data_IF_824228234605
#
_entry.id   IF_824228234605
#
_cell.length_a   1.000
_cell.length_b   1.000
_cell.length_c   1.000
_cell.angle_alpha   90.00
_cell.angle_beta   90.00
_cell.angle_gamma   90.00
#
_symmetry.space_group_name_H-M   'P 1'
#
loop_
_entity.id
_entity.type
_entity.pdbx_description
1 polymer ?
#
# COMPACT_ATOMS: atom_id res chain seq x y z
N UNK A 1 -33.95 -11.07 25.06
CA UNK A 1 -33.99 -9.62 23.84
C UNK A 1 -32.79 -8.49 24.64
N UNK A 2 -31.36 -9.27 24.04
CA UNK A 2 -30.48 -7.63 24.29
C UNK A 2 -30.07 -7.38 22.90
N UNK A 3 -30.71 -6.29 22.12
CA UNK A 3 -30.11 -6.06 20.88
C UNK A 3 -28.74 -5.23 21.38
N UNK A 4 -27.59 -6.08 21.89
CA UNK A 4 -26.18 -4.84 21.86
C UNK A 4 -25.58 -4.59 20.94
N UNK A 5 -26.38 -3.11 20.22
CA UNK A 5 -26.05 -2.30 19.40
C UNK A 5 -24.81 -2.06 19.27
N UNK A 6 -23.82 -3.18 18.97
CA UNK A 6 -22.15 -3.04 18.37
C UNK A 6 -22.15 -2.34 17.39
N UNK A 7 -22.82 -1.01 17.04
CA UNK A 7 -22.35 0.24 16.54
C UNK A 7 -20.98 0.29 16.76
N UNK A 8 -20.26 -0.24 16.51
CA UNK A 8 -18.91 -0.11 16.33
C UNK A 8 -18.33 1.01 15.42
N UNK A 9 -18.06 2.05 15.97
CA UNK A 9 -17.49 3.05 15.47
C UNK A 9 -16.38 2.77 15.51
N UNK A 10 -16.56 2.41 13.42
CA UNK A 10 -15.48 2.12 13.07
C UNK A 10 -14.70 3.59 12.96
N UNK A 11 -14.11 4.20 13.25
CA UNK A 11 -13.19 5.56 12.83
C UNK A 11 -12.57 5.37 11.33
N UNK A 12 -13.13 5.27 10.56
CA UNK A 12 -12.65 4.35 9.41
C UNK A 12 -11.61 5.32 8.33
N UNK A 13 -10.26 5.15 9.02
CA UNK A 13 -8.57 5.74 8.62
C UNK A 13 -8.82 6.01 7.08
N UNK A 14 -10.08 6.34 6.70
CA UNK A 14 -10.21 7.01 5.31
C UNK A 14 -8.83 7.38 4.39
N UNK A 15 -7.90 8.37 5.44
CA UNK A 15 -6.90 9.10 5.77
C UNK A 15 -5.76 8.04 4.78
N UNK A 16 -5.54 6.59 5.42
CA UNK A 16 -4.71 5.91 4.91
C UNK A 16 -4.46 5.28 3.67
N UNK A 17 -6.02 5.54 2.55
CA UNK A 17 -6.40 5.39 1.23
C UNK A 17 -5.78 6.27 0.62
N UNK A 18 -4.62 7.57 1.43
CA UNK A 18 -4.12 8.37 0.59
C UNK A 18 -2.74 8.34 0.61
N UNK A 19 -2.39 8.72 -0.45
CA UNK A 19 -0.55 9.40 -0.03
C UNK A 19 0.01 10.68 -1.07
N UNK A 20 0.97 11.42 -0.45
CA UNK A 20 1.59 12.02 -1.47
C UNK A 20 2.75 11.85 -1.47
N UNK A 21 2.79 12.35 -3.06
CA UNK A 21 3.79 11.63 -4.19
C UNK A 21 4.63 12.96 -4.21
N UNK A 22 6.20 13.26 -4.31
CA UNK A 22 7.20 14.18 -5.11
C UNK A 22 7.34 13.26 -6.59
N UNK A 23 7.43 13.75 -7.62
CA UNK A 23 7.77 13.28 -8.60
C UNK A 23 9.64 14.18 -9.55
N UNK A 24 10.34 13.66 -9.06
CA UNK A 24 11.77 14.17 -9.07
C UNK A 24 12.10 14.78 -10.93
N UNK A 25 10.97 14.30 -11.41
CA UNK A 25 11.13 14.24 -12.98
C UNK A 25 10.65 15.24 -13.35
N UNK A 26 10.27 15.57 -12.71
CA UNK A 26 9.17 17.20 -12.86
C UNK A 26 9.33 17.85 -12.18
N UNK A 27 9.56 18.10 -10.81
CA UNK A 27 9.04 19.14 -9.60
C UNK A 27 8.17 19.18 -9.35
N UNK A 28 6.74 18.15 -9.33
CA UNK A 28 5.25 18.32 -9.31
C UNK A 28 5.29 17.39 -7.78
N UNK A 29 4.32 17.82 -7.54
CA UNK A 29 3.58 17.07 -6.25
C UNK A 29 2.34 16.44 -6.97
N UNK A 30 2.11 15.37 -6.36
CA UNK A 30 0.52 14.63 -6.51
C UNK A 30 0.10 13.93 -4.75
N UNK A 31 -1.17 14.07 -5.41
CA UNK A 31 -2.27 13.07 -4.40
C UNK A 31 -2.56 12.31 -4.75
N UNK A 32 -2.28 10.72 -4.01
CA UNK A 32 -3.06 9.80 -5.10
C UNK A 32 -4.40 9.33 -4.13
N UNK A 33 -5.09 8.81 -4.43
CA UNK A 33 -6.27 7.76 -3.60
C UNK A 33 -6.44 6.81 -4.24
N UNK A 34 -6.10 5.26 -3.39
CA UNK A 34 -6.49 3.88 -3.85
C UNK A 34 -7.66 3.88 -3.23
N UNK A 35 -8.65 3.19 -4.10
CA UNK A 35 -9.91 2.61 -3.40
C UNK A 35 -9.92 1.91 -2.23
N UNK A 36 -10.66 2.27 -1.33
CA UNK A 36 -10.30 1.10 0.02
C UNK A 36 -11.60 0.67 0.71
N UNK A 37 -12.66 -0.11 0.31
CA UNK A 37 -14.09 -0.37 1.09
C UNK A 37 -14.45 -1.84 0.37
N UNK A 38 -15.23 -2.42 1.80
CA UNK A 38 -15.87 -3.75 1.86
C UNK A 38 -17.08 -3.89 0.84
N UNK A 39 -17.55 -3.11 0.18
CA UNK A 39 -19.03 -2.76 -0.84
C UNK A 39 -18.71 -3.41 -2.19
N UNK A 40 -19.48 -4.60 -2.94
CA UNK A 40 -19.51 -5.36 -4.15
C UNK A 40 -19.59 -4.05 -5.27
N UNK A 41 -19.12 -2.68 -4.97
CA UNK A 41 -18.34 -1.47 -6.41
C UNK A 41 -16.99 -2.41 -6.66
N UNK A 42 -17.12 -1.78 -8.02
CA UNK A 42 -16.17 -1.82 -8.96
C UNK A 42 -15.40 -1.21 -8.72
N UNK A 43 -13.86 -0.93 -8.06
CA UNK A 43 -13.05 -0.31 -7.49
C UNK A 43 -11.81 -0.65 -8.64
N UNK A 44 -12.19 -0.11 -9.74
CA UNK A 44 -11.31 -0.54 -10.95
C UNK A 44 -10.36 1.11 -11.02
N UNK A 45 -10.19 1.95 -10.59
CA UNK A 45 -9.70 3.14 -10.88
C UNK A 45 -8.66 3.71 -9.41
N UNK A 46 -7.67 3.54 -9.30
CA UNK A 46 -6.79 5.15 -8.78
C UNK A 46 -7.00 6.36 -8.95
N UNK A 47 -7.01 6.98 -8.22
CA UNK A 47 -7.59 8.37 -8.41
C UNK A 47 -6.11 9.21 -7.97
N UNK A 48 -6.01 10.47 -8.72
CA UNK A 48 -4.92 11.44 -9.16
C UNK A 48 -5.16 12.99 -8.82
N UNK A 49 -4.70 13.70 -8.27
CA UNK A 49 -4.30 15.12 -8.81
C UNK A 49 -3.00 15.31 -8.60
N UNK A 50 -2.50 16.42 -9.93
CA UNK A 50 -1.53 16.67 -9.46
C UNK A 50 -1.61 18.22 -8.86
N UNK A 51 -1.02 18.44 -7.78
CA UNK A 51 -0.87 19.92 -6.98
C UNK A 51 -1.45 21.15 -8.22
N UNK A 52 -1.80 22.02 -8.24
CA UNK A 52 -2.23 23.36 -8.84
C UNK A 52 -3.32 22.92 -9.82
N UNK A 53 -3.56 21.74 -9.65
CA UNK A 53 -4.85 21.37 -10.94
C UNK A 53 -6.32 21.49 -9.98
N UNK A 54 -7.30 21.47 -10.80
CA UNK A 54 -8.80 21.69 -10.58
C UNK A 54 -9.33 20.34 -10.04
N UNK A 55 -9.02 19.36 -10.72
CA UNK A 55 -9.70 17.79 -11.23
C UNK A 55 -9.06 16.78 -11.00
N UNK A 56 -9.54 15.63 -10.50
CA UNK A 56 -9.19 14.61 -10.07
C UNK A 56 -8.85 13.67 -11.05
N UNK A 57 -8.23 12.98 -11.73
CA UNK A 57 -8.26 11.91 -12.97
C UNK A 57 -7.89 10.27 -12.27
N UNK A 58 -9.25 9.50 -12.72
CA UNK A 58 -8.99 8.22 -12.58
C UNK A 58 -8.48 7.63 -13.25
N UNK A 59 -7.37 6.59 -12.88
CA UNK A 59 -6.29 5.98 -13.66
C UNK A 59 -6.97 4.32 -13.68
N UNK A 60 -7.38 3.81 -14.67
CA UNK A 60 -7.54 2.47 -15.01
C UNK A 60 -6.73 1.07 -14.02
N UNK A 61 -6.72 0.53 -12.78
CA UNK A 61 -5.92 -0.18 -12.54
C UNK A 61 -6.49 -2.08 -12.74
N UNK A 62 -7.51 -1.70 -13.03
CA UNK A 62 -8.41 -2.47 -13.24
C UNK A 62 -8.95 -3.61 -12.11
N UNK A 63 -9.37 -5.41 -11.92
CA UNK A 63 -9.52 -6.03 -10.69
C UNK A 63 -8.62 -6.12 -9.97
N UNK A 64 -8.82 -5.71 -8.49
CA UNK A 64 -7.50 -6.08 -7.84
C UNK A 64 -6.76 -5.16 -7.15
N UNK A 65 -6.71 -4.10 -7.81
CA UNK A 65 -6.39 -2.40 -6.96
C UNK A 65 -6.77 -2.13 -5.91
N UNK A 66 -7.76 -2.70 -5.15
CA UNK A 66 -8.22 -2.36 -4.00
C UNK A 66 -7.40 -2.67 -2.63
N UNK A 67 -6.85 -1.31 -1.51
CA UNK A 67 -6.02 -1.18 -0.54
C UNK A 67 -6.99 -2.37 0.81
N UNK A 68 -6.01 -2.85 1.15
CA UNK A 68 -6.26 -2.87 2.25
C UNK A 68 -6.81 -1.70 3.66
N UNK A 69 -7.94 -1.38 4.42
CA UNK A 69 -8.20 -1.12 5.26
C UNK A 69 -6.77 -0.84 6.51
N UNK A 70 -5.82 -0.15 6.75
CA UNK A 70 -5.25 -0.52 7.65
C UNK A 70 -3.95 -1.17 7.51
N UNK A 71 -3.93 -0.73 6.72
CA UNK A 71 -2.30 -1.23 5.58
C UNK A 71 -1.77 -0.23 4.75
N UNK A 72 -0.70 -0.05 4.34
CA UNK A 72 -0.32 1.51 4.16
C UNK A 72 -0.50 1.62 2.74
N UNK A 73 -0.74 2.55 2.19
CA UNK A 73 -0.62 3.30 1.03
C UNK A 73 0.72 4.09 1.12
N UNK A 74 2.19 4.23 0.37
CA UNK A 74 3.04 4.54 0.69
C UNK A 74 3.65 5.36 -0.96
N UNK A 75 4.32 6.52 -0.92
CA UNK A 75 4.87 7.08 -1.88
C UNK A 75 6.12 7.16 -2.09
N UNK A 76 6.97 6.53 -2.84
CA UNK A 76 8.38 6.74 -2.35
C UNK A 76 8.61 7.05 -3.95
N UNK A 77 9.82 7.70 -4.61
CA UNK A 77 10.27 8.10 -5.92
C UNK A 77 9.38 8.32 -7.09
N UNK A 78 8.47 9.02 -6.80
CA UNK A 78 7.58 8.85 -8.52
C UNK A 78 6.67 7.84 -7.81
N UNK A 79 6.63 6.28 -6.77
CA UNK A 79 5.64 5.19 -7.73
C UNK A 79 5.20 5.60 -6.32
N UNK A 80 3.91 5.01 -6.47
CA UNK A 80 2.61 4.98 -4.94
C UNK A 80 2.54 3.35 -5.07
N UNK A 81 2.71 2.73 -3.53
CA UNK A 81 2.80 1.41 -3.28
C UNK A 81 1.49 1.25 -2.52
N UNK A 82 0.90 -0.22 -2.31
CA UNK A 82 0.03 -0.02 -1.35
C UNK A 82 -0.61 -2.07 -1.56
N UNK A 83 -0.93 -2.46 -0.08
CA UNK A 83 -1.19 -4.23 -0.07
C UNK A 83 -2.49 -4.32 -0.31
N UNK A 84 -2.89 -5.33 -1.45
CA UNK A 84 -3.78 -5.74 -1.42
C UNK A 84 -4.94 -6.81 -0.87
N UNK A 85 -5.46 -7.02 -0.08
CA UNK A 85 -6.64 -8.30 0.72
C UNK A 85 -5.97 -9.75 0.22
N UNK A 86 -6.28 -9.99 -1.04
CA UNK A 86 -6.41 -10.79 -1.89
C UNK A 86 -5.43 -12.18 -2.52
N UNK A 87 -4.21 -10.71 -2.41
CA UNK A 87 -3.03 -11.75 -2.91
C UNK A 87 -1.94 -10.85 -1.62
N UNK A 88 -1.06 -11.62 -1.41
CA UNK A 88 0.93 -11.73 -0.95
C UNK A 88 1.47 -10.85 -1.92
N UNK A 89 1.01 -9.90 -2.71
CA UNK A 89 1.53 -9.06 -3.64
C UNK A 89 1.53 -7.56 -2.77
N UNK A 90 2.09 -6.61 -3.23
CA UNK A 90 2.38 -4.88 -3.33
C UNK A 90 2.53 -4.43 -4.61
N UNK A 91 0.93 -3.88 -4.74
CA UNK A 91 0.80 -3.46 -6.17
C UNK A 91 1.83 -1.87 -5.99
N UNK A 92 1.92 -1.49 -7.02
CA UNK A 92 2.57 -0.40 -7.50
C UNK A 92 2.32 0.55 -8.49
N UNK A 93 1.61 2.01 -8.56
CA UNK A 93 1.72 2.71 -8.93
C UNK A 93 2.68 4.03 -9.82
N UNK A 94 3.56 3.61 -10.93
CA UNK A 94 4.69 4.89 -11.80
C UNK A 94 3.56 5.77 -12.04
N UNK A 95 3.57 6.81 -11.34
CA UNK A 95 3.34 8.37 -11.39
C UNK A 95 3.46 8.89 -12.77
N UNK A 96 4.01 8.65 -13.10
CA UNK A 96 5.33 9.56 -14.15
C UNK A 96 4.34 8.75 -15.77
N UNK A 97 4.26 7.46 -15.94
CA UNK A 97 4.37 6.67 -16.76
C UNK A 97 2.96 6.03 -16.59
N UNK A 98 1.80 6.54 -15.71
CA UNK A 98 0.50 5.95 -15.23
C UNK A 98 0.43 4.60 -15.46
N UNK A 99 1.50 3.49 -14.92
CA UNK A 99 1.92 2.36 -15.18
C UNK A 99 1.47 1.54 -14.15
N UNK A 100 0.46 0.40 -13.81
CA UNK A 100 0.24 -0.46 -12.60
C UNK A 100 1.29 -1.71 -12.79
N UNK A 101 1.99 -2.08 -12.07
CA UNK A 101 2.94 -3.31 -11.75
C UNK A 101 2.26 -3.96 -10.47
N UNK A 102 3.02 -5.58 -10.52
CA UNK A 102 2.91 -5.61 -8.89
C UNK A 102 3.96 -6.68 -8.73
N UNK A 103 4.09 -6.86 -7.42
CA UNK A 103 5.33 -7.12 -6.53
C UNK A 103 4.81 -8.61 -6.02
N UNK A 104 5.82 -9.36 -6.28
CA UNK A 104 5.16 -10.88 -5.92
C UNK A 104 6.41 -11.59 -5.35
N UNK A 105 7.44 -10.83 -5.26
CA UNK A 105 8.84 -11.59 -4.71
C UNK A 105 9.21 -10.62 -3.32
N UNK A 106 7.99 -11.17 -2.15
CA UNK A 106 8.03 -11.01 -0.94
C UNK A 106 9.01 -11.56 -0.11
N UNK A 107 9.89 -11.21 1.34
CA UNK A 107 10.36 -11.87 1.69
C UNK A 107 9.55 -12.98 2.82
N UNK A 108 10.55 -14.18 3.09
CA UNK A 108 9.59 -15.07 3.29
C UNK A 108 8.83 -14.77 4.63
N UNK A 109 9.35 -13.98 5.12
CA UNK A 109 8.89 -13.95 6.78
C UNK A 109 7.43 -13.05 6.64
N UNK A 110 6.97 -12.51 5.62
CA UNK A 110 5.96 -11.50 5.27
C UNK A 110 4.33 -12.44 4.56
N UNK A 111 5.36 -13.89 3.90
CA UNK A 111 4.38 -14.81 3.67
C UNK A 111 4.04 -15.44 4.42
N UNK A 112 5.05 -15.74 5.94
CA UNK A 112 5.21 -16.79 6.68
C UNK A 112 3.86 -15.78 7.52
N UNK A 113 4.10 -14.69 7.78
CA UNK A 113 3.04 -13.64 9.21
C UNK A 113 1.73 -13.45 9.03
N UNK A 114 1.62 -13.31 7.44
CA UNK A 114 -0.29 -13.49 6.57
C UNK A 114 -0.81 -14.78 7.02
N UNK A 115 0.13 -16.11 7.34
CA UNK A 115 -0.91 -16.82 7.84
C UNK A 115 -0.64 -17.10 8.97
N UNK A 116 0.47 -16.47 10.07
CA UNK A 116 0.22 -16.64 11.35
C UNK A 116 -0.23 -15.69 12.30
N UNK A 117 -1.38 -14.75 11.77
CA UNK A 117 -1.43 -13.67 12.70
C UNK A 117 -0.48 -12.54 12.92
N UNK A 118 0.51 -12.41 12.48
CA UNK A 118 1.22 -11.58 12.56
C UNK A 118 0.90 -9.84 11.00
N UNK A 119 1.08 -9.33 11.87
CA UNK A 119 0.82 -7.71 10.95
C UNK A 119 2.10 -7.55 10.58
N UNK A 120 2.04 -6.68 9.19
CA UNK A 120 2.99 -6.13 8.17
C UNK A 120 2.55 -4.82 7.41
N UNK A 121 3.13 -3.88 7.39
CA UNK A 121 2.84 -2.65 6.42
C UNK A 121 4.36 -2.06 5.45
N UNK A 122 3.71 -1.48 4.70
CA UNK A 122 5.00 -0.72 4.34
C UNK A 122 5.37 0.93 4.71
N UNK A 123 6.39 1.16 4.48
CA UNK A 123 6.87 2.44 4.90
C UNK A 123 8.36 2.61 3.61
N UNK A 124 8.58 4.00 4.04
CA UNK A 124 9.72 4.61 2.98
C UNK A 124 10.60 4.75 4.55
N UNK A 125 12.21 4.33 4.13
CA UNK A 125 13.37 3.94 4.30
C UNK A 125 14.09 4.62 4.00
N UNK A 126 14.90 5.82 3.91
CA UNK A 126 15.74 6.74 3.25
C UNK A 126 15.49 6.57 1.91
N UNK A 127 14.41 7.09 1.10
CA UNK A 127 13.59 6.99 -0.36
C UNK A 127 13.66 5.73 -0.62
N UNK A 128 13.09 4.57 -0.13
CA UNK A 128 13.15 3.69 -0.65
C UNK A 128 11.98 2.83 -0.34
N UNK A 129 11.46 1.84 -0.57
CA UNK A 129 10.01 1.15 -0.41
C UNK A 129 10.92 0.14 0.81
N UNK A 130 10.15 0.15 2.22
CA UNK A 130 10.57 -1.08 3.46
C UNK A 130 8.95 -1.95 3.39
N UNK A 131 9.16 -3.03 3.75
CA UNK A 131 8.33 -3.36 4.83
C UNK A 131 8.46 -3.97 5.85
N UNK A 132 7.53 -3.24 6.95
CA UNK A 132 7.85 -3.09 8.35
C UNK A 132 6.97 -4.57 8.88
N UNK A 133 7.48 -5.61 9.27
CA UNK A 133 7.12 -6.72 10.12
C UNK A 133 7.32 -6.87 11.39
N UNK A 134 5.90 -6.58 12.28
CA UNK A 134 6.17 -6.95 13.98
C UNK A 134 5.25 -8.33 14.10
N UNK A 135 7.00 -9.20 14.62
CA UNK A 135 5.95 -10.35 15.17
C UNK A 135 6.15 -10.40 16.61
N UNK A 136 4.56 -10.73 17.00
CA UNK A 136 4.50 -10.85 18.49
C UNK A 136 4.43 -11.72 18.83
N UNK A 137 5.54 -12.41 20.04
CA UNK A 137 4.83 -13.73 20.73
C UNK A 137 4.52 -13.40 22.03
N UNK A 138 4.24 -14.57 22.89
CA UNK A 138 4.22 -14.38 24.17
C UNK A 138 5.51 -14.09 25.33
N UNK A 139 6.45 -14.25 24.78
CA UNK A 139 7.92 -14.28 25.24
C UNK A 139 8.78 -12.62 24.48
N UNK A 140 8.60 -11.73 23.45
CA UNK A 140 8.84 -10.99 22.93
C UNK A 140 8.03 -10.20 21.51
N UNK A 141 8.38 -9.12 21.67
CA UNK A 141 8.32 -8.12 20.15
C UNK A 141 9.26 -8.06 19.56
N UNK A 142 9.21 -8.87 18.18
CA UNK A 142 10.36 -8.13 17.21
C UNK A 142 9.95 -7.65 15.87
N UNK A 143 10.77 -6.33 15.80
CA UNK A 143 10.21 -5.85 14.37
C UNK A 143 11.78 -5.59 13.60
N UNK A 144 11.10 -5.98 12.18
CA UNK A 144 11.96 -6.28 11.45
C UNK A 144 11.97 -5.57 10.53
N UNK A 145 12.44 -4.96 9.31
CA UNK A 145 12.35 -4.08 8.63
C UNK A 145 13.25 -4.28 7.16
N UNK A 146 12.57 -4.60 6.13
CA UNK A 146 13.17 -5.00 4.77
C UNK A 146 12.92 -4.08 3.88
N UNK A 147 14.29 -3.42 3.21
CA UNK A 147 14.22 -2.13 2.54
C UNK A 147 14.57 -3.01 0.88
N UNK A 148 13.66 -2.48 0.28
CA UNK A 148 13.89 -2.78 -1.61
C UNK A 148 15.49 -2.01 -1.64
N UNK A 149 16.06 -2.89 -2.15
CA UNK A 149 17.40 -2.51 -3.03
C UNK A 149 17.43 -2.13 -4.57
N UNK A 150 16.59 -2.40 -5.00
CA UNK A 150 16.26 -1.84 -6.46
C UNK A 150 15.49 -2.95 -7.23
N UNK A 151 14.71 -2.05 -8.37
CA UNK A 151 14.02 -3.25 -9.36
C UNK A 151 14.94 -3.63 -10.45
N UNK A 152 15.49 -4.81 -10.58
CA UNK A 152 16.07 -5.26 -11.70
C UNK A 152 14.65 -6.19 -12.49
N UNK A 153 15.08 -6.77 -13.61
CA UNK A 153 13.96 -7.30 -14.72
C UNK A 153 13.93 -8.78 -14.27
N UNK A 154 12.51 -8.57 -13.82
CA UNK A 154 11.98 -9.44 -13.37
C UNK A 154 11.99 -10.01 -11.46
N UNK A 155 13.04 -9.48 -11.19
CA UNK A 155 13.35 -10.05 -9.41
C UNK A 155 13.27 -8.38 -8.79
N UNK A 156 13.19 -8.47 -7.52
CA UNK A 156 13.01 -7.23 -6.66
C UNK A 156 14.01 -8.61 -5.47
N UNK A 157 15.04 -7.60 -5.22
CA UNK A 157 15.84 -7.50 -3.53
C UNK A 157 15.68 -7.03 -2.47
N UNK A 158 15.54 -7.68 -1.48
CA UNK A 158 14.88 -7.51 -0.10
C UNK A 158 16.52 -7.64 0.81
N UNK A 159 16.36 -6.25 1.94
CA UNK A 159 17.89 -6.48 2.46
C UNK A 159 16.69 -6.03 3.96
N UNK A 160 17.19 -7.26 5.32
CA UNK A 160 16.78 -6.12 6.81
C UNK A 160 17.94 -5.91 7.31
#
# INVERSE_FOLDING_TARGET
PRFDDQSTCYDRSWHAAYSFAYLPTSGLYKVVHVPCHLDRSVYDRVHVITLGEKSWRGVPAGSGARCSLGDNVVSVDGVTYWTTPEADKVMSFDLEHGRFTSIRSLPSVVLSSSKNGGSWHLGDVHGRLAIVFTQLSSAMERTEVWVMQGRTVGQIRWSC
#
